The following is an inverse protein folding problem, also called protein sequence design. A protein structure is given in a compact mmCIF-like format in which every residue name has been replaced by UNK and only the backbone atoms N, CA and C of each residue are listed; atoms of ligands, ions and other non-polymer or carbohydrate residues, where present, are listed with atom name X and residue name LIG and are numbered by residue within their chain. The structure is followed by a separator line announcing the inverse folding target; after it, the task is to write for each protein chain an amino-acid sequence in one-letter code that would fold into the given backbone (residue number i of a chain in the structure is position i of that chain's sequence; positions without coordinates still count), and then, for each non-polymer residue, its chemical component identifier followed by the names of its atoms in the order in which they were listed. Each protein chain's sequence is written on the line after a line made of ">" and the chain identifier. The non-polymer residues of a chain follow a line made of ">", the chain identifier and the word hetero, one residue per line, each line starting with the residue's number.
data_IF_586544289708
#
_entry.id   IF_586544289708
#
_cell.length_a   1.000
_cell.length_b   1.000
_cell.length_c   1.000
_cell.angle_alpha   90.00
_cell.angle_beta   90.00
_cell.angle_gamma   90.00
#
_symmetry.space_group_name_H-M   'P 1'
#
loop_
_entity.id
_entity.type
_entity.pdbx_description
1 polymer ?
#
# COMPACT_ATOMS: atom_id res chain seq x y z
N UNK A 1 59.06 30.52 -19.35
CA UNK A 1 59.57 30.12 -18.22
C UNK A 1 58.86 31.41 -17.31
N UNK A 2 58.04 30.90 -16.26
CA UNK A 2 57.71 31.09 -14.70
C UNK A 2 57.63 29.95 -14.12
N UNK A 3 58.40 29.84 -13.03
CA UNK A 3 58.32 28.87 -12.10
C UNK A 3 57.40 29.43 -11.42
N UNK A 4 56.47 29.03 -10.50
CA UNK A 4 55.74 28.37 -9.28
C UNK A 4 56.09 27.92 -8.29
N UNK A 5 56.35 28.42 -7.27
CA UNK A 5 56.79 27.54 -6.42
C UNK A 5 55.44 26.86 -5.15
N UNK A 6 55.86 25.58 -4.93
CA UNK A 6 54.42 25.29 -3.98
C UNK A 6 55.48 25.68 -2.18
N UNK A 7 54.24 25.94 -1.59
CA UNK A 7 54.62 26.56 -0.28
C UNK A 7 54.00 25.36 0.71
N UNK A 8 54.53 24.85 1.58
CA UNK A 8 54.64 23.81 2.43
C UNK A 8 53.23 23.52 2.89
N UNK A 9 52.31 22.59 3.28
CA UNK A 9 51.14 22.28 4.52
C UNK A 9 52.26 22.35 5.26
N UNK A 10 50.98 22.79 6.92
CA UNK A 10 51.28 23.12 7.78
C UNK A 10 50.20 21.96 8.51
N UNK A 11 51.41 20.64 8.94
CA UNK A 11 50.15 20.16 9.92
C UNK A 11 49.88 20.42 11.10
N UNK A 12 48.24 20.09 11.43
CA UNK A 12 47.57 20.45 12.67
C UNK A 12 47.62 19.20 13.59
N UNK A 13 47.77 19.49 14.93
CA UNK A 13 47.80 18.20 15.82
C UNK A 13 45.95 17.96 16.17
N UNK A 14 46.10 16.12 15.77
CA UNK A 14 44.62 15.94 16.40
C UNK A 14 44.60 16.20 18.23
N UNK A 15 43.81 16.53 17.86
CA UNK A 15 42.69 17.02 19.71
C UNK A 15 42.50 15.42 19.79
N UNK A 16 42.44 14.85 20.60
CA UNK A 16 41.87 13.60 21.12
C UNK A 16 40.28 13.75 21.81
N UNK A 17 39.51 13.66 21.05
CA UNK A 17 38.06 14.26 22.59
C UNK A 17 37.43 13.24 23.53
N UNK A 18 37.68 13.93 24.32
CA UNK A 18 37.12 12.82 25.58
C UNK A 18 36.07 12.63 25.21
N UNK A 19 35.31 11.17 25.54
CA UNK A 19 33.85 11.21 25.70
C UNK A 19 33.11 11.54 26.12
N UNK A 20 31.50 12.37 25.76
CA UNK A 20 31.13 13.25 26.61
C UNK A 20 29.91 12.05 27.27
N UNK A 21 30.21 12.70 28.86
CA UNK A 21 28.96 12.39 29.39
C UNK A 21 27.46 11.78 28.58
N UNK A 22 26.95 11.01 28.94
CA UNK A 22 24.95 10.69 28.58
C UNK A 22 24.54 11.65 29.22
N UNK A 23 24.34 12.91 28.01
CA UNK A 23 22.93 13.62 28.43
C UNK A 23 21.52 13.06 29.16
N UNK A 24 21.10 13.06 30.20
CA UNK A 24 19.81 12.54 30.91
C UNK A 24 18.74 12.92 29.75
N UNK A 25 17.83 12.32 28.78
CA UNK A 25 16.40 12.76 28.91
C UNK A 25 15.89 13.83 29.55
N UNK A 26 15.06 15.32 29.48
CA UNK A 26 14.45 15.55 30.17
C UNK A 26 12.73 15.08 30.75
N UNK A 27 12.90 14.81 32.01
CA UNK A 27 11.73 13.96 32.62
C UNK A 27 10.97 15.11 32.52
N UNK A 28 9.24 14.15 32.68
CA UNK A 28 8.28 15.46 32.31
C UNK A 28 7.42 15.12 33.73
N UNK A 29 6.70 16.02 34.45
CA UNK A 29 6.80 16.72 35.69
C UNK A 29 5.00 15.99 35.75
N UNK A 30 4.73 15.37 36.68
CA UNK A 30 3.31 15.07 37.50
C UNK A 30 3.15 15.06 38.99
N UNK A 31 2.05 16.05 38.36
CA UNK A 31 1.18 16.60 39.85
C UNK A 31 0.74 14.91 40.78
N UNK A 32 1.42 14.80 42.22
CA UNK A 32 0.65 13.85 43.28
C UNK A 32 -0.05 14.42 43.71
N UNK A 33 -0.90 13.78 44.70
CA UNK A 33 -2.35 14.00 45.11
C UNK A 33 -1.90 15.01 46.44
N UNK A 34 -0.93 15.50 46.93
CA UNK A 34 -0.47 15.85 48.16
C UNK A 34 0.71 17.20 47.31
N UNK A 35 0.34 17.53 46.10
CA UNK A 35 0.69 18.93 45.52
C UNK A 35 2.22 18.72 45.19
N UNK A 36 3.05 17.62 45.32
CA UNK A 36 4.65 17.35 45.39
C UNK A 36 4.55 16.85 43.60
N UNK A 37 5.50 17.54 42.77
CA UNK A 37 6.19 16.85 41.44
C UNK A 37 6.22 16.07 41.65
N UNK A 38 6.28 14.57 41.41
CA UNK A 38 7.04 13.58 41.07
C UNK A 38 7.31 13.16 39.90
N UNK A 39 8.23 13.33 39.59
CA UNK A 39 9.31 12.26 38.20
C UNK A 39 9.19 10.83 37.53
N UNK A 40 7.98 10.52 37.05
CA UNK A 40 7.99 9.34 36.21
C UNK A 40 9.52 9.07 35.54
N UNK A 41 9.81 8.27 35.70
CA UNK A 41 11.10 8.05 34.72
C UNK A 41 10.35 7.02 33.44
N UNK A 42 10.56 8.11 32.30
CA UNK A 42 10.04 7.50 31.15
C UNK A 42 10.64 6.03 30.93
N UNK A 43 11.18 5.29 30.84
CA UNK A 43 11.62 3.66 31.46
C UNK A 43 10.73 2.82 31.90
N UNK A 44 9.38 3.58 32.66
CA UNK A 44 8.50 2.54 33.59
C UNK A 44 7.36 2.44 32.55
N UNK A 45 6.87 3.47 32.12
CA UNK A 45 6.14 3.19 31.03
C UNK A 45 5.95 2.60 29.60
N UNK A 46 7.17 2.63 28.81
CA UNK A 46 7.70 2.14 27.52
C UNK A 46 7.79 0.46 28.35
N UNK A 47 8.68 -0.09 29.09
CA UNK A 47 8.44 -1.25 29.68
C UNK A 47 7.16 -1.74 29.90
N UNK A 48 5.96 -1.59 30.39
CA UNK A 48 4.86 -1.97 30.51
C UNK A 48 4.24 -1.98 29.00
N UNK A 49 4.20 -0.98 28.43
CA UNK A 49 3.50 -0.96 27.02
C UNK A 49 4.38 -2.56 26.35
N UNK A 50 6.15 -2.44 25.95
CA UNK A 50 6.60 -3.24 25.78
C UNK A 50 6.48 -5.15 25.93
N UNK A 51 5.68 -5.10 27.30
CA UNK A 51 5.12 -6.43 28.10
C UNK A 51 4.15 -6.55 27.38
N UNK A 52 3.20 -5.90 27.62
CA UNK A 52 2.15 -5.88 27.10
C UNK A 52 1.51 -6.09 25.48
N UNK A 53 2.43 -5.75 24.78
CA UNK A 53 2.52 -6.33 23.33
C UNK A 53 2.96 -7.79 23.28
N UNK A 54 3.90 -7.96 23.83
CA UNK A 54 5.10 -9.20 23.93
C UNK A 54 4.00 -10.24 24.65
N UNK A 55 2.66 -10.22 25.37
CA UNK A 55 2.03 -10.89 26.02
C UNK A 55 1.20 -11.82 25.28
N UNK A 56 0.58 -10.67 23.63
CA UNK A 56 -0.50 -11.30 22.76
C UNK A 56 0.61 -11.57 21.51
N UNK A 57 0.20 -12.85 21.03
CA UNK A 57 0.69 -13.47 19.92
C UNK A 57 0.07 -12.23 18.18
N UNK A 58 -1.17 -12.40 18.52
CA UNK A 58 -1.40 -11.21 17.43
C UNK A 58 -0.45 -9.64 17.55
N UNK A 59 0.17 -9.16 18.74
CA UNK A 59 0.84 -8.14 18.99
C UNK A 59 2.04 -8.18 18.56
N UNK A 60 2.77 -9.45 18.80
CA UNK A 60 3.92 -9.36 19.10
C UNK A 60 4.35 -9.82 17.62
N UNK A 61 3.60 -10.75 17.08
CA UNK A 61 3.49 -11.24 15.43
C UNK A 61 3.44 -9.75 14.29
N UNK A 62 2.60 -8.74 14.52
CA UNK A 62 2.23 -7.32 14.13
C UNK A 62 3.36 -6.59 14.32
N UNK A 63 4.49 -6.61 15.43
CA UNK A 63 5.90 -6.38 15.60
C UNK A 63 6.91 -6.54 15.13
N UNK A 64 7.25 -8.05 14.95
CA UNK A 64 7.91 -8.31 14.12
C UNK A 64 7.72 -8.30 12.61
N UNK A 65 6.85 -8.05 12.27
CA UNK A 65 6.48 -7.55 10.73
C UNK A 65 6.89 -6.35 10.58
N UNK A 66 6.30 -5.05 11.35
CA UNK A 66 6.42 -3.93 11.25
C UNK A 66 7.85 -3.35 11.57
N UNK A 67 8.75 -4.07 12.32
CA UNK A 67 10.37 -3.98 12.69
C UNK A 67 11.36 -4.59 11.46
N UNK A 68 10.63 -5.25 10.69
CA UNK A 68 11.08 -5.87 9.20
C UNK A 68 11.00 -4.46 8.25
N UNK A 69 12.07 -3.98 7.81
CA UNK A 69 12.04 -2.73 6.52
C UNK A 69 11.49 -4.14 5.66
N UNK A 70 10.85 -3.47 5.25
CA UNK A 70 9.84 -4.10 3.59
C UNK A 70 9.49 -2.80 2.25
N UNK A 71 10.00 -2.02 2.30
CA UNK A 71 10.06 -1.52 1.20
C UNK A 71 9.76 -2.07 -0.54
N UNK A 72 9.03 -1.37 -0.91
CA UNK A 72 8.94 -2.52 -2.46
C UNK A 72 9.96 -2.37 -3.44
N UNK A 73 10.39 -3.76 -3.44
CA UNK A 73 11.42 -4.71 -4.16
C UNK A 73 12.64 -5.08 -3.23
N UNK A 74 12.20 -5.05 -1.68
CA UNK A 74 13.16 -5.14 -0.69
C UNK A 74 12.56 -6.22 0.47
N UNK A 75 11.63 -6.79 0.10
CA UNK A 75 10.98 -7.40 0.63
C UNK A 75 10.89 -9.14 1.27
N UNK A 76 12.75 -9.36 0.84
CA UNK A 76 12.96 -10.83 0.87
C UNK A 76 13.12 -11.18 2.59
N UNK A 77 13.05 -9.96 3.41
CA UNK A 77 13.75 -10.11 4.80
C UNK A 77 12.10 -10.68 5.71
N UNK A 78 11.38 -9.95 5.47
CA UNK A 78 9.99 -10.28 6.12
C UNK A 78 8.90 -11.07 5.42
N UNK A 79 9.65 -11.40 3.97
CA UNK A 79 8.91 -13.24 3.41
C UNK A 79 9.89 -14.23 4.56
N UNK A 80 10.82 -13.78 4.49
CA UNK A 80 11.51 -15.36 4.91
C UNK A 80 10.96 -15.17 6.67
N UNK A 81 10.82 -14.24 7.18
CA UNK A 81 10.28 -14.31 8.55
C UNK A 81 8.66 -14.82 8.27
N UNK A 82 8.14 -14.62 7.29
CA UNK A 82 6.89 -15.42 7.50
C UNK A 82 6.58 -16.97 6.64
N UNK A 83 7.88 -17.10 6.47
CA UNK A 83 7.87 -19.10 6.46
C UNK A 83 8.38 -19.80 7.56
N UNK A 84 9.39 -18.79 8.19
CA UNK A 84 9.53 -19.56 9.22
C UNK A 84 8.43 -19.97 10.47
N UNK A 85 7.42 -18.29 10.52
CA UNK A 85 6.85 -18.31 11.01
C UNK A 85 5.42 -19.12 10.72
N UNK A 86 4.79 -19.42 9.92
CA UNK A 86 4.21 -20.22 8.87
C UNK A 86 4.50 -21.65 9.03
N UNK A 87 5.93 -22.07 9.30
CA UNK A 87 6.20 -23.18 9.16
C UNK A 87 6.58 -24.07 10.30
N UNK A 88 6.55 -23.32 11.36
CA UNK A 88 6.25 -23.15 13.15
C UNK A 88 5.17 -23.60 13.59
N UNK A 89 3.96 -23.14 12.83
CA UNK A 89 2.36 -23.29 13.20
C UNK A 89 1.73 -24.68 11.74
N UNK A 90 2.72 -25.39 11.60
CA UNK A 90 1.99 -26.74 10.49
C UNK A 90 1.62 -26.53 9.33
N UNK A 91 1.91 -25.24 8.72
CA UNK A 91 1.46 -24.86 7.44
C UNK A 91 2.92 -25.47 6.83
N UNK A 92 2.06 -25.85 5.46
CA UNK A 92 3.25 -26.09 3.59
C UNK A 92 3.08 -24.94 3.28
N UNK A 93 4.40 -24.30 3.08
CA UNK A 93 4.85 -22.93 2.44
C UNK A 93 5.17 -23.56 1.37
N UNK A 94 4.83 -22.30 0.62
CA UNK A 94 5.85 -22.53 -1.09
C UNK A 94 6.10 -20.86 -1.67
N UNK A 95 7.45 -20.76 -1.38
CA UNK A 95 7.99 -19.08 -1.75
C UNK A 95 8.17 -19.31 -3.80
N UNK A 96 7.07 -18.27 -3.95
CA UNK A 96 7.10 -17.79 -5.58
C UNK A 96 7.81 -16.37 -5.51
N UNK A 97 9.08 -17.01 -5.99
CA UNK A 97 9.95 -16.00 -6.79
C UNK A 97 8.91 -15.19 -7.73
N UNK A 98 9.35 -13.63 -7.80
CA UNK A 98 8.90 -12.67 -8.01
C UNK A 98 9.82 -11.77 -8.52
N UNK A 99 10.30 -11.62 -9.76
CA UNK A 99 11.33 -11.10 -10.41
C UNK A 99 11.36 -9.22 -10.68
N UNK A 100 12.45 -8.72 -10.54
CA UNK A 100 12.49 -7.26 -10.95
C UNK A 100 12.45 -7.11 -12.33
N UNK A 101 11.09 -5.57 -13.24
CA UNK A 101 11.25 -5.62 -14.18
C UNK A 101 12.54 -5.21 -14.91
N UNK A 102 12.49 -5.66 -15.95
CA UNK A 102 13.85 -5.16 -16.61
C UNK A 102 15.06 -5.69 -16.29
N UNK A 103 15.27 -6.75 -15.58
CA UNK A 103 16.65 -7.19 -15.38
C UNK A 103 15.90 -9.18 -16.04
N UNK A 104 16.66 -9.19 -17.31
CA UNK A 104 17.10 -10.90 -17.29
C UNK A 104 18.00 -11.14 -15.81
N UNK A 105 18.30 -12.17 -15.47
CA UNK A 105 18.67 -12.88 -14.13
C UNK A 105 19.72 -13.99 -14.63
N UNK A 106 20.93 -13.77 -14.43
CA UNK A 106 21.81 -15.15 -14.11
C UNK A 106 20.95 -15.98 -13.37
N UNK A 107 20.69 -16.99 -13.37
CA UNK A 107 20.26 -18.02 -13.10
C UNK A 107 21.39 -18.72 -11.41
N UNK A 108 22.61 -18.20 -11.80
CA UNK A 108 23.48 -18.66 -10.49
C UNK A 108 23.50 -18.10 -9.30
N UNK A 109 23.07 -16.73 -9.53
CA UNK A 109 23.60 -15.89 -8.32
C UNK A 109 22.64 -15.25 -7.02
N UNK A 110 21.35 -16.00 -7.47
CA UNK A 110 20.35 -15.18 -6.76
C UNK A 110 19.06 -16.28 -5.80
N UNK A 111 19.49 -15.68 -4.30
CA UNK A 111 18.63 -16.15 -3.58
C UNK A 111 17.65 -14.92 -3.79
N UNK A 112 16.22 -15.14 -3.97
CA UNK A 112 15.06 -14.49 -4.71
C UNK A 112 15.15 -13.67 -4.12
N UNK A 113 15.55 -11.92 -4.42
CA UNK A 113 15.33 -10.81 -3.10
C UNK A 113 13.99 -10.46 -2.39
N UNK A 114 13.03 -10.89 -3.58
CA UNK A 114 11.62 -11.03 -3.07
C UNK A 114 11.04 -12.02 -3.41
N UNK A 115 9.64 -12.53 -2.97
CA UNK A 115 8.65 -13.71 -3.45
C UNK A 115 7.34 -13.50 -2.37
N UNK A 116 6.37 -14.12 -3.33
CA UNK A 116 5.03 -14.18 -2.82
C UNK A 116 5.53 -15.35 -1.37
N UNK A 117 4.61 -15.54 -0.94
CA UNK A 117 4.28 -16.16 0.07
C UNK A 117 3.40 -17.30 0.22
N UNK A 118 2.93 -18.51 -0.65
CA UNK A 118 1.64 -19.02 -0.21
C UNK A 118 1.67 -20.25 0.63
N UNK A 119 0.86 -20.21 1.78
CA UNK A 119 0.34 -21.13 2.62
C UNK A 119 -0.54 -21.61 2.75
N UNK A 120 -0.76 -23.36 3.49
CA UNK A 120 -1.66 -24.13 3.58
C UNK A 120 -1.58 -24.99 4.55
N UNK A 121 -2.73 -25.39 5.19
CA UNK A 121 -2.51 -26.67 6.67
C UNK A 121 -1.79 -28.12 5.65
N UNK A 122 -0.95 -28.48 6.11
CA UNK A 122 -0.83 -29.85 5.28
C UNK A 122 -1.66 -31.07 5.20
N UNK A 123 -2.83 -30.94 6.43
CA UNK A 123 -3.95 -31.76 6.22
C UNK A 123 -5.26 -31.78 4.37
N UNK A 124 -4.62 -30.15 4.37
CA UNK A 124 -5.73 -29.69 3.23
C UNK A 124 -4.67 -28.90 2.65
N UNK A 125 -3.89 -29.64 1.27
CA UNK A 125 -3.04 -28.83 0.40
C UNK A 125 -4.23 -28.05 -0.78
N UNK A 126 -5.66 -28.08 -0.87
CA UNK A 126 -6.32 -27.32 -2.12
C UNK A 126 -7.41 -26.30 -1.18
N UNK A 127 -6.92 -25.26 -0.84
CA UNK A 127 -7.38 -24.78 -0.18
C UNK A 127 -8.78 -23.78 -1.30
N UNK A 128 -10.04 -23.84 -0.42
CA UNK A 128 -10.90 -23.69 -0.85
C UNK A 128 -11.38 -21.70 -1.00
N UNK A 129 -10.87 -21.80 0.42
CA UNK A 129 -10.95 -19.90 1.01
C UNK A 129 -9.41 -19.39 1.17
N UNK A 130 -9.27 -18.51 0.67
CA UNK A 130 -8.08 -17.58 0.59
C UNK A 130 -8.10 -16.73 1.13
N UNK A 131 -6.56 -16.32 2.40
CA UNK A 131 -7.05 -14.65 2.49
C UNK A 131 -5.59 -14.24 2.35
N UNK A 132 -5.33 -12.83 1.64
CA UNK A 132 -4.52 -12.61 0.99
C UNK A 132 -4.53 -11.19 1.56
N UNK A 133 -2.57 -9.84 1.48
CA UNK A 133 -2.89 -8.80 1.71
C UNK A 133 -1.23 -8.64 1.01
N UNK A 134 -0.86 -7.59 1.21
CA UNK A 134 0.86 -7.72 0.47
C UNK A 134 1.80 -7.52 1.88
N UNK A 135 2.70 -7.58 1.57
CA UNK A 135 4.07 -7.34 2.68
C UNK A 135 4.98 -6.11 2.30
N UNK A 136 4.38 -5.67 1.27
CA UNK A 136 5.68 -4.26 0.82
C UNK A 136 4.92 -2.97 1.57
N UNK A 137 6.15 -1.73 1.71
CA UNK A 137 5.51 -0.76 2.01
C UNK A 137 6.28 0.33 1.24
N UNK A 138 5.46 1.56 1.44
CA UNK A 138 5.89 2.48 0.66
C UNK A 138 6.84 3.46 1.57
N UNK A 139 8.25 3.90 0.60
CA UNK A 139 9.64 4.51 1.52
C UNK A 139 8.94 6.16 2.10
N UNK A 140 9.73 6.56 3.45
CA UNK A 140 10.19 5.89 4.26
C UNK A 140 10.22 5.07 4.84
N UNK A 141 10.79 4.35 5.39
CA UNK A 141 11.17 3.32 6.41
C UNK A 141 10.66 4.21 7.62
N UNK A 142 9.46 4.23 8.79
CA UNK A 142 9.44 5.31 9.01
C UNK A 142 9.30 3.78 10.95
N UNK A 143 10.17 3.69 11.87
CA UNK A 143 10.55 2.69 12.64
C UNK A 143 8.99 2.85 13.61
N UNK A 144 9.13 1.32 14.16
CA UNK A 144 7.61 1.24 15.06
C UNK A 144 7.49 1.45 16.28
N UNK A 145 7.10 2.36 16.58
CA UNK A 145 6.50 2.96 17.79
C UNK A 145 5.22 2.52 18.96
N UNK A 146 5.37 2.53 20.30
CA UNK A 146 3.98 2.72 21.13
C UNK A 146 3.75 3.81 21.47
N UNK A 147 2.67 4.20 21.68
CA UNK A 147 2.18 5.93 22.89
C UNK A 147 0.45 5.08 23.28
N UNK A 148 0.24 6.25 24.13
CA UNK A 148 -0.76 6.29 24.65
C UNK A 148 -1.39 7.48 24.38
N UNK A 149 -2.74 7.62 24.19
CA UNK A 149 -3.43 8.67 24.13
C UNK A 149 -3.48 9.91 24.92
N UNK A 150 -3.42 11.03 24.66
CA UNK A 150 -3.31 11.65 26.20
C UNK A 150 -3.98 11.69 27.14
N UNK A 151 -5.68 11.19 26.79
CA UNK A 151 -6.50 11.32 27.68
C UNK A 151 -6.44 9.58 28.51
N UNK A 152 -5.61 8.89 28.35
CA UNK A 152 -5.84 7.61 28.77
C UNK A 152 -4.96 7.95 30.14
N UNK A 153 -3.81 9.31 30.65
CA UNK A 153 -2.90 9.53 31.41
C UNK A 153 -3.97 10.04 32.72
N UNK A 154 -4.91 10.33 32.49
CA UNK A 154 -5.39 11.13 33.86
C UNK A 154 -6.49 9.85 34.67
N UNK A 155 -5.53 9.76 35.69
CA UNK A 155 -6.39 9.12 37.45
C UNK A 155 -6.67 7.78 36.99
N UNK A 156 -6.57 6.92 35.76
CA UNK A 156 -6.49 5.69 36.01
C UNK A 156 -5.21 4.83 36.56
N UNK A 157 -4.83 3.70 37.66
CA UNK A 157 -4.21 2.69 37.93
C UNK A 157 -3.68 1.86 37.01
N UNK A 158 -4.75 1.35 36.04
CA UNK A 158 -4.52 0.72 34.45
C UNK A 158 -4.46 1.49 33.02
N UNK A 159 -3.23 0.54 32.68
CA UNK A 159 -3.31 1.04 31.04
C UNK A 159 -4.62 0.27 30.50
N UNK A 160 -5.46 1.25 29.45
CA UNK A 160 -6.63 0.94 28.56
C UNK A 160 -5.33 0.11 27.63
N UNK A 161 -5.75 -1.59 27.59
CA UNK A 161 -4.54 -1.83 26.42
C UNK A 161 -5.07 -1.55 25.10
N UNK A 162 -6.55 -1.47 24.79
CA UNK A 162 -6.81 -1.12 23.45
C UNK A 162 -6.48 -0.01 22.99
N UNK A 163 -6.70 1.16 23.97
CA UNK A 163 -6.13 2.35 23.54
C UNK A 163 -4.47 2.64 23.32
N UNK A 164 -3.85 1.67 23.43
CA UNK A 164 -2.16 1.36 23.30
C UNK A 164 -2.59 1.73 21.60
N UNK A 165 -1.72 2.65 20.67
CA UNK A 165 -1.70 3.21 19.70
C UNK A 165 -0.37 3.01 18.95
N UNK A 166 -0.19 2.13 17.92
CA UNK A 166 1.21 1.68 17.46
C UNK A 166 1.34 2.31 15.94
N UNK A 167 2.35 2.82 16.07
CA UNK A 167 2.85 3.44 14.66
C UNK A 167 3.70 3.06 14.03
N UNK A 168 4.08 3.66 13.02
CA UNK A 168 5.30 3.19 12.16
C UNK A 168 5.04 3.16 10.65
N UNK A 169 5.90 2.76 9.54
CA UNK A 169 5.79 2.24 8.37
C UNK A 169 5.42 0.93 8.35
N UNK A 170 4.12 0.88 7.29
CA UNK A 170 3.66 -0.44 7.52
C UNK A 170 2.37 -0.95 8.56
N UNK A 171 2.52 -0.04 9.71
CA UNK A 171 1.59 -0.97 10.57
C UNK A 171 0.24 -0.86 10.55
N UNK A 172 -0.22 -0.30 9.06
CA UNK A 172 -1.42 -0.03 8.65
C UNK A 172 -1.68 -0.67 7.76
N UNK A 173 -0.98 -0.10 6.37
CA UNK A 173 -0.77 -0.55 5.06
C UNK A 173 0.28 -1.82 4.75
N UNK A 174 0.29 -3.04 4.37
CA UNK A 174 -0.87 -3.40 4.95
C UNK A 174 -0.78 -5.24 5.88
N UNK A 175 0.14 -5.14 7.27
CA UNK A 175 1.03 -5.70 8.05
C UNK A 175 0.28 -5.81 9.05
N UNK A 176 -0.88 -4.90 9.30
CA UNK A 176 -2.02 -5.13 10.22
C UNK A 176 -3.06 -6.58 9.75
N UNK A 177 -3.33 -6.18 8.48
CA UNK A 177 -4.13 -7.11 7.96
C UNK A 177 -3.44 -8.59 7.71
N UNK A 178 -2.25 -8.47 7.32
CA UNK A 178 -1.34 -9.88 7.83
C UNK A 178 -1.55 -11.04 8.76
N UNK A 179 -0.83 -9.95 9.78
CA UNK A 179 -1.12 -10.69 11.62
C UNK A 179 -2.32 -11.14 11.73
N UNK A 180 -3.21 -9.96 11.35
CA UNK A 180 -5.15 -10.23 11.67
C UNK A 180 -5.54 -11.89 11.12
N UNK A 181 -5.09 -11.73 9.42
CA UNK A 181 -5.54 -12.77 9.56
C UNK A 181 -4.74 -13.92 9.26
N UNK A 182 -3.47 -13.90 9.60
CA UNK A 182 -2.38 -15.12 10.34
C UNK A 182 -3.23 -15.91 11.31
N UNK A 183 -3.60 -14.90 12.40
CA UNK A 183 -4.22 -15.33 13.46
C UNK A 183 -5.71 -15.56 13.88
N UNK A 184 -6.66 -15.06 13.04
CA UNK A 184 -8.02 -15.32 12.46
C UNK A 184 -7.78 -16.60 12.02
N UNK A 185 -7.16 -17.29 11.41
CA UNK A 185 -6.71 -18.93 10.33
C UNK A 185 -6.38 -19.27 11.63
N UNK A 186 -5.13 -19.43 12.27
CA UNK A 186 -4.84 -20.47 13.31
C UNK A 186 -5.72 -20.56 14.46
N UNK A 187 -6.37 -19.39 15.14
CA UNK A 187 -7.39 -19.58 15.51
C UNK A 187 -8.66 -20.82 15.38
N UNK A 188 -9.32 -20.26 14.05
CA UNK A 188 -10.34 -21.24 13.16
C UNK A 188 -9.96 -22.64 13.27
N UNK A 189 -8.48 -22.86 12.94
CA UNK A 189 -7.83 -24.25 12.88
C UNK A 189 -7.44 -25.16 13.55
N UNK A 190 -7.56 -24.31 15.49
CA UNK A 190 -7.43 -24.93 16.24
C UNK A 190 -8.27 -26.11 16.44
N UNK A 191 -10.03 -24.96 16.36
CA UNK A 191 -10.87 -25.81 16.58
C UNK A 191 -11.41 -26.75 15.44
N UNK A 192 -10.89 -26.35 13.84
CA UNK A 192 -11.68 -26.94 12.83
C UNK A 192 -10.30 -27.89 11.83
N UNK A 193 -8.92 -28.42 12.53
CA UNK A 193 -7.80 -28.63 11.51
C UNK A 193 -8.00 -29.19 10.20
N UNK A 194 -9.30 -29.61 9.71
CA UNK A 194 -9.17 -29.68 8.11
C UNK A 194 -10.22 -28.67 7.58
N UNK A 195 -10.27 -27.04 7.48
CA UNK A 195 -10.85 -26.51 7.04
C UNK A 195 -10.04 -26.36 5.76
N UNK A 196 -10.23 -26.31 4.88
CA UNK A 196 -9.28 -25.49 3.57
C UNK A 196 -9.22 -24.42 3.38
N UNK A 197 -8.04 -24.18 4.46
CA UNK A 197 -7.79 -22.42 4.13
C UNK A 197 -6.42 -22.34 3.72
N UNK A 198 -6.27 -21.26 3.00
CA UNK A 198 -5.06 -20.78 2.55
C UNK A 198 -4.50 -19.04 2.77
N UNK A 199 -3.22 -19.17 2.96
CA UNK A 199 -2.81 -17.78 3.25
C UNK A 199 -2.05 -17.31 1.63
N UNK A 200 -2.19 -16.56 1.20
CA UNK A 200 -1.46 -15.95 0.30
C UNK A 200 -0.88 -14.57 0.79
N UNK A 201 0.42 -14.49 0.44
CA UNK A 201 1.02 -13.24 1.01
C UNK A 201 1.84 -12.36 -0.11
N UNK A 202 1.77 -11.14 -1.17
CA UNK A 202 2.04 -10.84 -2.41
C UNK A 202 3.09 -9.31 -1.25
N UNK A 203 4.29 -9.71 -2.91
CA UNK A 203 4.94 -8.63 -2.86
C UNK A 203 4.65 -7.68 -4.07
N UNK A 204 4.95 -6.00 -3.83
CA UNK A 204 5.22 -5.17 -4.62
C UNK A 204 3.12 -4.76 -4.81
N UNK A 205 2.53 -4.36 -3.92
CA UNK A 205 1.35 -4.27 -4.33
C UNK A 205 1.39 -2.43 -4.27
N UNK A 206 2.14 -1.97 -3.84
CA UNK A 206 2.53 -0.50 -3.41
C UNK A 206 2.87 0.42 -4.92
N UNK A 207 3.46 -1.04 -5.75
CA UNK A 207 4.30 -0.39 -7.26
C UNK A 207 3.74 -0.99 -7.95
N UNK A 208 2.57 -1.42 -8.17
CA UNK A 208 1.80 -2.07 -8.96
C UNK A 208 1.34 -3.19 -9.32
N UNK A 209 1.32 -3.96 -8.34
CA UNK A 209 1.07 -5.33 -8.18
C UNK A 209 1.77 -6.45 -8.56
N UNK A 210 2.74 -6.16 -8.65
CA UNK A 210 3.77 -7.84 -9.26
C UNK A 210 3.64 -8.99 -8.96
N UNK A 211 3.74 -8.31 -7.76
CA UNK A 211 3.31 -10.04 -6.75
C UNK A 211 2.20 -10.88 -6.95
N UNK A 212 0.95 -10.01 -7.53
CA UNK A 212 -0.36 -10.82 -7.39
C UNK A 212 -0.49 -11.13 -8.71
N UNK A 213 0.12 -9.95 -9.84
CA UNK A 213 0.44 -10.49 -11.03
C UNK A 213 0.89 -11.90 -11.35
N UNK A 214 2.04 -12.20 -10.84
CA UNK A 214 2.94 -13.19 -11.01
C UNK A 214 2.39 -14.42 -10.53
N UNK A 215 1.15 -14.31 -8.90
CA UNK A 215 1.00 -15.73 -8.76
C UNK A 215 -0.51 -15.84 -9.81
N UNK A 216 -1.36 -14.84 -10.34
CA UNK A 216 -2.30 -14.66 -11.39
C UNK A 216 -2.21 -15.54 -12.23
N UNK A 217 -1.12 -15.63 -12.89
CA UNK A 217 -0.41 -15.98 -13.86
C UNK A 217 0.46 -16.95 -13.89
N UNK A 218 0.73 -17.83 -12.38
CA UNK A 218 1.06 -19.07 -12.50
C UNK A 218 0.07 -20.05 -12.38
N UNK A 219 1.05 -21.41 -12.24
CA UNK A 219 0.08 -23.12 -12.19
C UNK A 219 -0.76 -22.57 -10.66
N UNK A 220 -0.39 -21.56 -9.45
CA UNK A 220 -1.22 -21.72 -8.58
C UNK A 220 -2.25 -21.37 -8.59
N UNK A 221 -2.52 -20.46 -9.24
CA UNK A 221 -3.93 -19.93 -10.09
C UNK A 221 -4.73 -20.71 -10.75
N UNK A 222 -5.23 -22.06 -10.60
CA UNK A 222 -6.18 -22.81 -11.11
C UNK A 222 -7.10 -22.44 -11.92
N UNK A 223 -7.28 -22.99 -13.24
CA UNK A 223 -8.27 -22.81 -14.09
C UNK A 223 -9.67 -24.57 -14.29
N UNK A 224 -10.79 -24.47 -13.68
CA UNK A 224 -11.12 -23.74 -12.62
C UNK A 224 -10.34 -23.64 -11.44
N UNK A 225 -10.99 -22.46 -10.27
CA UNK A 225 -10.69 -22.14 -9.33
C UNK A 225 -10.89 -23.25 -8.11
N UNK A 226 -9.87 -23.45 -7.20
CA UNK A 226 -10.47 -24.88 -6.28
C UNK A 226 -10.97 -23.95 -5.16
N UNK A 227 -10.93 -22.69 -5.33
CA UNK A 227 -11.29 -21.77 -3.76
C UNK A 227 -12.59 -20.98 -4.45
N UNK A 228 -13.35 -20.69 -3.54
CA UNK A 228 -14.63 -20.35 -3.96
C UNK A 228 -14.75 -18.87 -3.05
N UNK A 229 -13.83 -18.01 -2.54
CA UNK A 229 -13.72 -17.76 -1.51
C UNK A 229 -12.61 -16.60 -1.29
N UNK A 230 -12.34 -15.57 -1.51
CA UNK A 230 -11.49 -14.87 -1.47
C UNK A 230 -11.15 -13.30 -0.68
N UNK A 231 -10.13 -13.44 0.31
CA UNK A 231 -10.43 -12.53 1.49
C UNK A 231 -9.56 -11.78 1.20
N UNK A 232 -9.34 -10.36 0.88
CA UNK A 232 -7.74 -9.21 0.16
C UNK A 232 -7.68 -8.49 2.08
N UNK A 233 -6.94 -8.14 2.14
CA UNK A 233 -6.56 -7.24 3.40
C UNK A 233 -5.76 -5.69 3.35
N UNK A 234 -6.74 -5.46 3.79
CA UNK A 234 -6.36 -3.59 3.44
C UNK A 234 -6.86 -2.37 4.49
N UNK A 235 -6.58 -1.87 4.67
CA UNK A 235 -6.96 -0.78 5.60
C UNK A 235 -8.25 0.15 5.65
N UNK A 236 -9.62 -0.76 5.53
CA UNK A 236 -10.93 -0.50 5.64
C UNK A 236 -12.01 -0.53 6.59
N UNK A 237 -11.42 0.51 8.05
CA UNK A 237 -11.78 0.91 9.23
C UNK A 237 -12.48 -0.47 9.96
N UNK A 238 -12.11 -2.08 9.61
CA UNK A 238 -12.87 -2.80 9.93
C UNK A 238 -14.39 -2.91 9.36
N UNK A 239 -14.48 -2.16 8.25
CA UNK A 239 -15.66 -2.11 7.18
C UNK A 239 -15.47 -3.06 6.05
N UNK A 240 -16.99 -3.93 5.39
CA UNK A 240 -16.63 -4.67 4.66
C UNK A 240 -16.51 -3.52 3.19
N UNK A 241 -15.38 -3.69 2.29
CA UNK A 241 -15.74 -2.47 0.87
C UNK A 241 -16.68 -3.30 -0.10
N UNK A 242 -17.52 -2.80 -0.16
CA UNK A 242 -18.91 -3.18 -1.45
C UNK A 242 -17.77 -2.81 -2.99
N UNK A 243 -17.20 -2.03 -2.99
CA UNK A 243 -15.85 -2.03 -4.24
C UNK A 243 -15.17 -0.43 -4.61
N UNK A 244 -14.21 -0.94 -5.14
CA UNK A 244 -13.33 0.62 -5.58
C UNK A 244 -12.92 1.23 -6.70
N UNK A 245 -12.84 2.57 -6.44
CA UNK A 245 -12.32 2.93 -8.22
C UNK A 245 -11.60 2.53 -8.85
N UNK A 246 -11.80 2.31 -10.25
CA UNK A 246 -10.80 2.40 -10.84
C UNK A 246 -9.34 3.10 -10.96
N UNK A 247 -8.68 2.61 -11.84
CA UNK A 247 -7.47 3.00 -11.99
C UNK A 247 -6.71 3.45 -13.38
N UNK A 248 -6.05 4.39 -13.90
CA UNK A 248 -5.30 4.90 -14.86
C UNK A 248 -4.34 6.01 -14.65
N UNK A 249 -2.92 5.69 -15.38
CA UNK A 249 -2.02 6.74 -15.32
C UNK A 249 -1.55 7.03 -16.50
N UNK A 250 -1.32 8.13 -17.08
CA UNK A 250 -0.80 8.81 -18.34
C UNK A 250 0.22 9.77 -18.15
N UNK A 251 0.90 10.05 -19.35
CA UNK A 251 1.40 11.21 -19.13
C UNK A 251 1.40 11.80 -21.12
N UNK A 252 1.72 13.21 -20.24
CA UNK A 252 1.36 14.63 -21.22
C UNK A 252 3.12 15.05 -21.76
N UNK A 253 3.68 14.74 -22.72
CA UNK A 253 4.76 14.97 -23.63
C UNK A 253 4.61 16.02 -24.91
N UNK A 254 5.13 17.73 -24.38
CA UNK A 254 4.76 18.72 -25.22
C UNK A 254 6.57 19.01 -25.87
N UNK A 255 6.56 19.37 -27.14
CA UNK A 255 7.42 19.59 -27.44
C UNK A 255 7.40 20.44 -28.28
N UNK A 256 8.77 21.78 -27.86
CA UNK A 256 8.79 23.10 -27.95
C UNK A 256 9.79 23.15 -29.33
N UNK A 257 10.14 24.51 -28.91
CA UNK A 257 11.04 25.18 -30.00
C UNK A 257 12.20 25.99 -29.34
N UNK A 258 13.38 26.23 -28.56
CA UNK A 258 13.79 26.76 -28.05
C UNK A 258 14.52 27.76 -28.83
N UNK A 259 14.71 28.75 -27.90
CA UNK A 259 14.71 30.53 -28.11
C UNK A 259 15.43 31.31 -27.46
N UNK A 260 16.22 32.48 -27.44
CA UNK A 260 16.54 33.78 -26.37
C UNK A 260 15.05 34.01 -26.04
N UNK A 261 15.51 33.84 -24.93
CA UNK A 261 13.40 34.33 -24.17
C UNK A 261 13.33 36.10 -24.59
N UNK A 262 14.21 36.59 -24.53
CA UNK A 262 14.43 37.95 -25.17
C UNK A 262 13.35 38.26 -26.73
N UNK A 263 13.44 37.14 -27.79
CA UNK A 263 13.10 36.77 -28.74
C UNK A 263 12.33 35.63 -28.74
N UNK A 264 10.67 35.67 -28.06
CA UNK A 264 10.29 34.42 -27.73
C UNK A 264 9.34 33.87 -28.74
N UNK A 265 9.30 34.68 -29.74
CA UNK A 265 8.58 34.47 -31.28
C UNK A 265 9.48 34.05 -32.20
N UNK A 266 10.97 33.80 -31.84
CA UNK A 266 11.37 32.77 -32.90
C UNK A 266 11.56 31.19 -32.19
N UNK A 267 11.11 30.92 -31.11
CA UNK A 267 11.35 29.60 -30.64
C UNK A 267 9.28 29.37 -30.22
N UNK A 268 9.21 28.22 -29.73
CA UNK A 268 8.01 27.95 -28.87
C UNK A 268 7.83 27.66 -27.72
N UNK A 269 7.34 28.10 -26.45
CA UNK A 269 7.51 27.42 -25.26
C UNK A 269 6.25 26.07 -25.22
N UNK A 270 7.01 25.26 -25.07
CA UNK A 270 6.14 23.73 -24.66
C UNK A 270 5.78 24.01 -23.46
N UNK A 271 5.65 24.52 -22.52
CA UNK A 271 5.51 24.84 -20.90
C UNK A 271 4.19 25.91 -21.08
N UNK A 272 4.08 26.87 -22.39
CA UNK A 272 2.95 27.71 -22.39
C UNK A 272 2.05 26.86 -22.99
N UNK A 273 2.48 25.92 -23.72
CA UNK A 273 1.24 24.97 -24.33
C UNK A 273 0.84 24.03 -23.24
N UNK A 274 1.80 23.28 -22.99
CA UNK A 274 1.25 21.45 -21.94
C UNK A 274 0.03 22.60 -21.03
N UNK A 275 0.05 24.20 -19.87
CA UNK A 275 -0.63 24.73 -19.09
C UNK A 275 -2.32 24.99 -19.41
N UNK A 276 -2.37 24.85 -20.99
CA UNK A 276 -3.62 24.61 -20.77
C UNK A 276 -4.39 23.56 -21.36
N UNK A 277 -3.84 22.73 -22.04
CA UNK A 277 -3.92 20.91 -21.70
C UNK A 277 -4.51 20.84 -20.55
N UNK A 278 -3.10 21.30 -19.18
CA UNK A 278 -3.28 20.26 -17.87
C UNK A 278 -4.65 20.82 -17.07
N UNK A 279 -4.90 22.20 -17.08
CA UNK A 279 -6.34 22.89 -17.22
C UNK A 279 -7.35 22.08 -17.21
N UNK A 280 -7.26 21.70 -18.38
CA UNK A 280 -8.43 20.98 -19.15
C UNK A 280 -8.59 19.46 -18.59
N UNK A 281 -7.66 19.25 -18.46
CA UNK A 281 -7.33 17.86 -17.86
C UNK A 281 -7.81 17.85 -16.49
N UNK A 282 -7.45 18.59 -16.23
CA UNK A 282 -7.70 18.77 -14.00
C UNK A 282 -9.37 18.78 -14.00
N UNK A 283 -9.79 19.88 -14.98
CA UNK A 283 -11.45 19.97 -15.00
C UNK A 283 -11.91 18.58 -15.51
N UNK A 284 -11.73 17.54 -16.05
CA UNK A 284 -12.60 16.47 -16.87
C UNK A 284 -13.50 15.55 -15.51
N UNK A 285 -12.97 15.47 -14.28
CA UNK A 285 -13.76 14.85 -13.33
C UNK A 285 -15.35 15.75 -13.24
N UNK A 286 -15.17 17.01 -13.18
CA UNK A 286 -16.22 17.85 -12.96
C UNK A 286 -16.87 18.31 -14.39
N UNK A 287 -16.38 17.89 -15.17
CA UNK A 287 -17.40 18.05 -16.61
C UNK A 287 -18.58 16.58 -16.91
N UNK A 288 -19.64 16.92 -16.57
CA UNK A 288 -20.44 16.06 -17.57
C UNK A 288 -20.36 15.31 -18.35
N UNK A 289 -20.37 13.83 -18.25
CA UNK A 289 -20.09 13.05 -19.70
C UNK A 289 -20.32 13.26 -21.13
N UNK A 290 -21.98 13.52 -20.66
CA UNK A 290 -22.46 14.22 -21.78
C UNK A 290 -21.79 15.42 -22.87
N UNK A 291 -21.27 15.82 -21.65
CA UNK A 291 -20.42 17.36 -22.28
C UNK A 291 -18.95 17.53 -22.55
N UNK A 292 -18.76 15.31 -22.43
CA UNK A 292 -16.95 15.62 -22.69
C UNK A 292 -16.05 15.37 -21.75
N UNK A 293 -16.63 15.16 -20.25
CA UNK A 293 -15.93 14.86 -19.11
C UNK A 293 -15.98 12.98 -19.17
N UNK A 294 -15.05 13.15 -17.65
CA UNK A 294 -15.26 11.91 -17.20
C UNK A 294 -16.62 10.78 -16.92
N UNK A 295 -16.50 9.75 -16.52
CA UNK A 295 -17.93 9.09 -16.04
C UNK A 295 -17.81 9.02 -14.75
N UNK A 296 -18.72 9.02 -14.45
CA UNK A 296 -19.25 9.39 -12.62
C UNK A 296 -20.31 7.80 -12.20
N UNK A 297 -20.81 7.47 -11.14
CA UNK A 297 -21.56 6.32 -11.05
C UNK A 297 -21.91 6.72 -9.68
N UNK A 298 -23.50 6.61 -9.21
CA UNK A 298 -24.13 6.66 -7.89
C UNK A 298 -23.08 6.64 -6.52
N UNK A 299 -22.31 5.16 -7.06
CA UNK A 299 -21.97 4.44 -5.82
C UNK A 299 -20.50 4.73 -6.10
N UNK A 300 -19.70 5.22 -6.67
CA UNK A 300 -18.12 5.90 -6.70
C UNK A 300 -18.16 7.31 -6.72
N UNK A 301 -19.05 8.07 -6.95
CA UNK A 301 -19.24 9.59 -7.04
C UNK A 301 -18.65 9.83 -8.55
N UNK A 302 -18.05 10.88 -8.62
CA UNK A 302 -17.00 11.15 -9.74
C UNK A 302 -15.63 10.61 -10.19
N UNK A 303 -15.43 10.55 -10.84
CA UNK A 303 -13.66 10.28 -11.42
C UNK A 303 -12.94 11.55 -10.96
N UNK A 304 -11.71 11.28 -10.68
CA UNK A 304 -10.86 11.90 -10.07
C UNK A 304 -9.55 12.45 -10.54
N UNK A 305 -8.68 13.51 -10.36
CA UNK A 305 -7.56 13.34 -11.48
C UNK A 305 -6.28 14.07 -10.44
N UNK A 306 -5.26 13.56 -10.39
CA UNK A 306 -4.44 14.44 -9.67
C UNK A 306 -2.99 14.34 -10.65
N UNK A 307 -2.95 15.39 -10.97
CA UNK A 307 -1.70 15.95 -11.54
C UNK A 307 -0.18 16.18 -10.44
N UNK A 308 0.12 14.80 -10.68
CA UNK A 308 1.24 14.10 -9.49
C UNK A 308 2.59 14.87 -9.72
N UNK A 309 3.22 15.11 -11.07
CA UNK A 309 4.30 15.33 -11.39
C UNK A 309 4.47 15.90 -12.88
N UNK A 310 5.38 17.55 -12.50
CA UNK A 310 5.52 18.63 -13.70
C UNK A 310 6.62 18.63 -14.07
N UNK A 311 7.07 18.79 -14.97
CA UNK A 311 8.88 19.07 -15.71
C UNK A 311 8.54 20.05 -16.91
N UNK A 312 9.80 20.97 -16.78
CA UNK A 312 9.56 21.80 -18.49
C UNK A 312 10.56 23.06 -18.18
N UNK A 313 11.19 23.38 -18.97
CA UNK A 313 12.13 24.70 -19.16
C UNK A 313 13.58 23.79 -18.27
N UNK A 314 14.87 24.69 -18.36
CA UNK A 314 16.01 24.69 -18.37
C UNK A 314 16.38 26.01 -17.57
N UNK A 315 16.25 27.10 -17.80
CA UNK A 315 16.61 28.39 -17.11
C UNK A 315 15.41 29.51 -17.63
N UNK A 316 15.80 30.78 -17.24
CA UNK A 316 14.36 31.62 -17.14
C UNK A 316 14.76 32.40 -18.12
N UNK A 317 16.05 32.55 -19.18
CA UNK A 317 16.24 32.83 -20.03
C UNK A 317 16.47 32.18 -21.65
N UNK A 318 15.84 30.89 -21.68
CA UNK A 318 15.23 30.20 -22.66
C UNK A 318 14.23 30.04 -22.60
N UNK A 319 13.47 29.96 -24.00
CA UNK A 319 12.16 29.56 -24.81
C UNK A 319 12.22 27.76 -24.35
N UNK A 320 11.58 27.02 -23.12
CA UNK A 320 11.42 25.84 -22.88
C UNK A 320 11.14 24.46 -24.41
N UNK A 321 11.98 24.36 -24.48
CA UNK A 321 12.08 23.01 -25.97
C UNK A 321 11.21 21.69 -25.52
N UNK A 322 10.95 21.35 -24.20
CA UNK A 322 10.35 20.07 -23.77
C UNK A 322 9.13 20.96 -22.51
N UNK A 323 7.91 19.72 -22.26
CA UNK A 323 7.70 19.64 -21.14
C UNK A 323 6.93 18.49 -20.89
N UNK A 324 6.66 17.98 -19.21
CA UNK A 324 5.91 16.96 -19.71
C UNK A 324 5.70 16.78 -17.94
N UNK A 325 3.71 15.91 -18.36
CA UNK A 325 3.62 15.96 -16.96
C UNK A 325 3.24 14.41 -16.80
N UNK A 326 2.84 13.99 -15.59
CA UNK A 326 2.53 12.73 -15.09
C UNK A 326 1.31 12.63 -14.19
N UNK A 327 0.00 12.23 -15.08
CA UNK A 327 -1.38 12.19 -13.95
C UNK A 327 -1.89 11.09 -13.74
N UNK A 328 -2.58 10.72 -12.64
CA UNK A 328 -3.37 9.72 -12.27
C UNK A 328 -4.49 9.87 -12.40
N UNK A 329 -5.45 8.64 -12.44
CA UNK A 329 -6.80 9.12 -12.42
C UNK A 329 -7.38 7.62 -11.77
N UNK A 330 -8.46 8.86 -11.25
CA UNK A 330 -9.20 7.51 -10.02
C UNK A 330 -10.85 7.31 -10.52
N UNK A 331 -11.06 6.25 -12.18
CA UNK A 331 -12.13 6.26 -12.55
C UNK A 331 -13.49 5.79 -11.53
N UNK A 332 -14.38 6.92 -11.65
CA UNK A 332 -15.32 6.34 -10.79
C UNK A 332 -16.74 5.11 -11.41
N UNK A 333 -16.38 5.37 -13.31
CA UNK A 333 -17.28 4.30 -13.82
C UNK A 333 -17.07 4.45 -14.96
N UNK A 334 -17.52 3.62 -16.18
CA UNK A 334 -17.42 3.34 -17.60
C UNK A 334 -16.22 2.42 -17.66
N UNK A 335 -15.49 2.08 -18.30
CA UNK A 335 -14.31 1.62 -19.29
C UNK A 335 -13.02 2.30 -19.53
N UNK A 336 -11.82 1.49 -19.22
CA UNK A 336 -10.25 2.19 -19.45
C UNK A 336 -10.47 2.63 -20.96
N UNK A 337 -10.70 2.20 -21.80
CA UNK A 337 -10.93 2.77 -23.27
C UNK A 337 -11.75 3.95 -23.27
N UNK A 338 -13.11 4.35 -22.69
CA UNK A 338 -13.79 5.18 -22.80
C UNK A 338 -12.99 6.47 -21.79
N UNK A 339 -12.25 6.10 -21.36
CA UNK A 339 -11.60 7.25 -20.19
C UNK A 339 -10.27 7.44 -20.71
N UNK A 340 -9.61 6.79 -21.56
CA UNK A 340 -8.31 7.20 -22.68
C UNK A 340 -9.21 7.89 -23.99
N UNK A 341 -10.27 7.47 -24.58
CA UNK A 341 -10.90 8.59 -25.26
C UNK A 341 -10.93 9.85 -25.23
N UNK A 342 -11.67 9.96 -23.77
CA UNK A 342 -12.14 11.13 -23.37
C UNK A 342 -11.07 11.88 -23.57
N UNK A 343 -9.88 11.59 -22.26
CA UNK A 343 -8.73 12.66 -21.88
C UNK A 343 -7.53 12.88 -23.56
N UNK A 344 -7.53 11.57 -24.17
CA UNK A 344 -7.13 11.83 -26.28
C UNK A 344 -8.16 13.53 -26.24
N UNK A 345 -9.17 13.06 -26.40
CA UNK A 345 -10.09 14.23 -27.18
C UNK A 345 -10.06 15.62 -26.35
N UNK A 346 -9.98 15.23 -24.81
CA UNK A 346 -9.60 16.78 -24.46
C UNK A 346 -8.51 17.03 -24.39
N UNK A 347 -6.94 16.33 -24.62
CA UNK A 347 -5.73 16.93 -24.50
C UNK A 347 -5.70 18.02 -26.21
N UNK A 348 -5.88 17.09 -27.43
CA UNK A 348 -6.19 17.13 -28.67
C UNK A 348 -7.24 18.31 -28.55
N UNK A 349 -8.33 18.73 -27.88
CA UNK A 349 -8.74 20.30 -27.89
C UNK A 349 -8.28 21.43 -27.30
N UNK A 350 -7.56 21.02 -26.49
CA UNK A 350 -7.12 22.44 -25.57
C UNK A 350 -5.36 22.89 -26.07
N UNK A 351 -5.00 21.82 -27.04
CA UNK A 351 -3.94 22.13 -28.06
C UNK A 351 -3.79 22.77 -29.03
N UNK A 352 -2.77 23.31 -29.17
CA UNK A 352 -2.33 24.61 -29.93
C UNK A 352 -1.70 23.70 -31.21
N UNK A 353 -0.60 22.91 -31.03
CA UNK A 353 0.04 22.77 -32.01
C UNK A 353 -0.05 20.98 -32.01
N UNK A 354 -1.34 20.11 -32.15
CA UNK A 354 -1.24 18.61 -31.32
C UNK A 354 -0.30 17.93 -32.04
N UNK A 355 0.59 17.92 -33.46
CA UNK A 355 0.97 17.21 -33.71
C UNK A 355 2.63 17.69 -32.61
N UNK A 356 2.49 18.28 -31.93
CA UNK A 356 4.20 17.91 -31.16
C UNK A 356 3.47 18.29 -29.35
N UNK A 357 2.18 17.11 -29.61
CA UNK A 357 1.67 16.77 -28.25
C UNK A 357 1.33 15.55 -28.49
N UNK A 358 2.22 14.61 -27.44
CA UNK A 358 2.52 13.14 -27.25
C UNK A 358 1.61 12.55 -25.79
N UNK A 359 0.61 11.78 -26.00
CA UNK A 359 0.04 11.05 -24.91
C UNK A 359 0.03 9.86 -24.76
N UNK A 360 1.16 9.64 -23.64
CA UNK A 360 1.54 7.58 -23.59
C UNK A 360 0.70 7.57 -22.48
N UNK A 361 -0.05 6.22 -22.36
CA UNK A 361 -0.21 5.47 -21.35
C UNK A 361 0.32 4.32 -20.31
N UNK A 362 0.09 4.50 -19.33
CA UNK A 362 0.72 3.03 -18.90
C UNK A 362 0.39 2.08 -19.10
N UNK A 363 1.38 0.92 -19.61
CA UNK A 363 0.82 -0.28 -20.29
C UNK A 363 0.18 -1.35 -19.09
N UNK A 364 0.51 -1.55 -17.56
CA UNK A 364 -0.02 -2.29 -16.76
C UNK A 364 -0.60 -1.17 -15.82
N UNK A 365 -1.67 -1.57 -14.77
CA UNK A 365 -2.32 -1.37 -13.93
C UNK A 365 -3.80 -0.39 -13.79
N UNK A 366 -3.79 -0.01 -15.21
CA UNK A 366 -5.54 0.20 -15.31
C UNK A 366 -6.39 -0.67 -15.75
N UNK A 367 -7.19 -0.31 -15.26
CA UNK A 367 -8.44 -1.13 -14.42
C UNK A 367 -9.76 -0.44 -14.35
N UNK A 368 -10.80 -0.60 -14.70
CA UNK A 368 -12.13 -0.17 -14.51
C UNK A 368 -12.97 -0.45 -12.88
N UNK A 369 -13.80 0.55 -12.59
CA UNK A 369 -14.12 0.44 -11.18
C UNK A 369 -14.64 -1.20 -10.61
N UNK A 370 -14.26 -1.49 -9.51
CA UNK A 370 -14.17 -2.75 -8.78
C UNK A 370 -15.14 -3.13 -8.20
N UNK A 371 -16.57 -3.89 -8.50
CA UNK A 371 -17.40 -4.71 -7.28
C UNK A 371 -16.88 -5.82 -6.72
N UNK A 372 -17.17 -5.45 -5.53
CA UNK A 372 -16.59 -6.66 -4.38
C UNK A 372 -18.07 -7.12 -3.34
N UNK A 373 -18.17 -8.03 -3.15
CA UNK A 373 -18.69 -8.94 -2.19
C UNK A 373 -18.95 -8.35 -0.77
N UNK A 374 -20.41 -7.82 -0.16
CA UNK A 374 -20.33 -7.28 1.28
C UNK A 374 -21.49 -7.87 1.59
N UNK A 375 -21.82 -9.29 1.46
CA UNK A 375 -23.00 -9.80 2.06
C UNK A 375 -22.58 -10.52 3.06
N UNK A 376 -22.03 -10.42 3.63
CA UNK A 376 -21.48 -11.26 5.40
C UNK A 376 -22.46 -10.10 6.33
N UNK A 377 -23.48 -10.48 7.20
CA UNK A 377 -23.80 -9.67 8.29
C UNK A 377 -22.70 -9.19 9.17
N UNK A 378 -23.54 -8.35 10.24
CA UNK A 378 -22.41 -8.02 10.73
C UNK A 378 -21.32 -6.71 10.70
N UNK A 379 -21.14 -6.49 9.33
CA UNK A 379 -20.49 -5.56 8.88
C UNK A 379 -21.09 -4.14 8.86
N UNK A 380 -20.73 -3.32 8.74
CA UNK A 380 -21.02 -2.25 8.25
C UNK A 380 -20.10 -2.03 6.81
N UNK A 381 -21.30 -1.01 5.69
CA UNK A 381 -20.13 -1.20 4.71
C UNK A 381 -19.97 -0.11 4.26
N UNK A 382 -18.69 0.61 3.04
CA UNK A 382 -18.35 1.27 2.42
C UNK A 382 -17.79 0.77 1.04
N UNK A 383 -17.53 2.12 0.13
CA UNK A 383 -16.89 2.30 -0.71
C UNK A 383 -15.51 3.12 -0.86
N UNK A 384 -14.22 2.45 -1.49
CA UNK A 384 -13.29 3.38 -1.01
C UNK A 384 -12.68 4.27 -2.84
N UNK A 385 -11.73 4.86 -2.48
CA UNK A 385 -11.08 5.60 -3.66
C UNK A 385 -9.60 5.40 -3.94
N UNK A 386 -9.22 4.50 -3.61
CA UNK A 386 -7.48 3.74 -3.52
C UNK A 386 -8.32 2.18 -4.18
N UNK A 387 -6.79 1.82 -4.82
CA UNK A 387 -6.87 0.75 -5.61
C UNK A 387 -6.39 -0.16 -4.63
N UNK A 388 -6.17 -1.33 -5.38
CA UNK A 388 -5.82 -2.83 -4.54
C UNK A 388 -5.59 -3.83 -5.54
N UNK A 389 -4.99 -4.98 -4.67
CA UNK A 389 -4.42 -6.44 -5.58
C UNK A 389 -6.04 -7.03 -6.12
N UNK A 390 -6.92 -6.47 -5.80
CA UNK A 390 -8.00 -7.51 -6.73
C UNK A 390 -8.47 -7.29 -7.84
N UNK A 391 -7.93 -6.46 -8.95
CA UNK A 391 -7.96 -6.48 -10.08
C UNK A 391 -6.77 -7.05 -10.75
N UNK A 392 -6.08 -7.00 -9.74
CA UNK A 392 -4.59 -7.56 -10.47
C UNK A 392 -4.55 -9.46 -10.26
N UNK A 393 -5.80 -9.62 -9.83
CA UNK A 393 -5.66 -11.43 -9.92
C UNK A 393 -6.90 -11.67 -10.85
N UNK A 394 -6.54 -12.41 -12.03
CA UNK A 394 -7.37 -12.58 -12.75
C UNK A 394 -8.10 -13.91 -12.48
N UNK A 395 -9.00 -14.27 -11.77
CA UNK A 395 -9.61 -15.34 -10.99
C UNK A 395 -10.37 -15.79 -12.26
N UNK A 396 -10.08 -17.26 -12.64
CA UNK A 396 -10.93 -17.87 -13.45
C UNK A 396 -12.17 -18.47 -13.19
N UNK A 397 -13.38 -17.53 -12.59
CA UNK A 397 -14.25 -18.20 -12.24
C UNK A 397 -15.60 -18.29 -13.45
N UNK A 398 -15.34 -17.71 -14.47
CA UNK A 398 -15.75 -17.96 -15.81
C UNK A 398 -15.98 -19.37 -16.03
N UNK A 399 -15.25 -20.34 -15.79
CA UNK A 399 -14.79 -21.71 -15.94
C UNK A 399 -15.54 -22.56 -14.83
N UNK A 400 -16.34 -22.03 -13.85
CA UNK A 400 -17.01 -22.34 -13.05
C UNK A 400 -18.14 -23.35 -13.63
N UNK A 401 -18.43 -24.43 -12.80
CA UNK A 401 -19.49 -24.86 -13.57
C UNK A 401 -21.32 -23.89 -13.27
N UNK A 402 -22.09 -24.05 -13.70
CA UNK A 402 -23.32 -23.35 -13.33
C UNK A 402 -22.93 -21.77 -13.10
N UNK A 403 -22.19 -21.60 -13.70
CA UNK A 403 -21.49 -19.77 -13.80
C UNK A 403 -21.48 -18.94 -12.12
N UNK A 404 -20.83 -20.17 -11.59
CA UNK A 404 -20.55 -19.72 -9.80
C UNK A 404 -19.85 -18.58 -9.85
N UNK A 405 -19.59 -17.42 -9.28
CA UNK A 405 -18.52 -16.44 -8.83
C UNK A 405 -17.91 -17.00 -7.46
N UNK A 406 -16.52 -16.46 -7.66
CA UNK A 406 -15.98 -16.39 -6.59
C UNK A 406 -15.88 -15.20 -6.00
N UNK A 407 -16.65 -15.83 -4.81
CA UNK A 407 -16.25 -14.49 -3.58
C UNK A 407 -15.40 -13.32 -3.08
N UNK A 408 -15.00 -12.35 -3.51
CA UNK A 408 -14.45 -11.45 -3.29
C UNK A 408 -14.36 -10.81 -2.11
N UNK A 409 -14.28 -10.49 -1.10
CA UNK A 409 -14.30 -9.44 -0.02
C UNK A 409 -13.04 -9.03 0.64
N UNK A 410 -12.86 -6.93 1.01
CA UNK A 410 -12.39 -6.40 0.76
C UNK A 410 -12.38 -6.11 2.22
N UNK A 411 -11.49 -5.99 3.41
CA UNK A 411 -11.62 -6.14 5.00
C UNK A 411 -10.17 -6.04 5.53
N UNK A 412 -10.23 -5.40 6.80
CA UNK A 412 -9.20 -4.70 7.26
C UNK A 412 -9.27 -3.37 8.19
N UNK A 413 -8.26 -4.15 9.01
CA UNK A 413 -7.77 -2.95 10.63
C UNK A 413 -7.24 -1.61 9.95
N UNK A 414 -7.72 -0.29 10.58
CA UNK A 414 -7.06 0.94 10.52
C UNK A 414 -7.67 1.27 9.39
N UNK A 415 -6.69 3.10 9.27
CA UNK A 415 -7.97 4.14 7.97
C UNK A 415 -6.78 4.43 6.70
N UNK A 416 -7.14 4.32 5.89
CA UNK A 416 -6.58 4.13 4.69
C UNK A 416 -5.66 5.67 4.55
N UNK A 417 -6.07 6.45 5.69
CA UNK A 417 -6.32 8.28 5.52
C UNK A 417 -5.32 8.35 6.22
N UNK A 418 -4.73 7.61 7.47
CA UNK A 418 -3.03 7.31 7.79
C UNK A 418 -1.98 6.81 6.87
N UNK A 419 -2.13 5.83 6.45
CA UNK A 419 -1.15 5.07 5.51
C UNK A 419 -0.10 6.05 4.20
N UNK A 420 0.61 5.96 4.00
CA UNK A 420 1.38 6.65 3.25
C UNK A 420 2.44 7.78 4.05
N UNK A 421 1.53 8.40 5.36
CA UNK A 421 1.70 9.32 6.25
C UNK A 421 2.74 9.24 6.96
N UNK A 422 3.34 10.51 7.59
CA UNK A 422 4.44 10.24 8.88
C UNK A 422 3.61 9.70 10.19
N UNK A 423 2.58 9.62 10.24
CA UNK A 423 1.99 9.37 11.53
C UNK A 423 1.01 8.28 11.16
N UNK A 424 1.41 7.12 10.26
CA UNK A 424 0.85 5.88 10.16
C UNK A 424 0.58 4.86 11.33
N UNK A 425 -0.45 4.64 11.62
CA UNK A 425 -0.72 3.98 13.07
C UNK A 425 -1.94 3.73 13.24
N UNK A 426 -2.30 2.74 14.17
CA UNK A 426 -3.74 2.34 14.51
C UNK A 426 -3.70 1.84 16.26
N UNK A 427 -4.98 1.94 16.62
CA UNK A 427 -5.01 1.23 18.01
C UNK A 427 -4.62 -0.16 18.34
N UNK A 428 -4.58 -0.94 19.36
CA UNK A 428 -4.35 -1.75 19.67
C UNK A 428 -5.85 -2.77 19.60
N UNK A 429 -6.96 -2.17 19.72
CA UNK A 429 -8.32 -2.05 19.83
C UNK A 429 -8.74 -2.05 18.35
N UNK A 430 -8.40 -1.91 17.20
CA UNK A 430 -8.70 -2.02 15.83
C UNK A 430 -7.67 -3.41 15.38
N UNK A 431 -7.19 -3.32 16.10
CA UNK A 431 -6.19 -5.14 15.46
C UNK A 431 -7.06 -6.32 15.78
N UNK A 432 -7.32 -5.95 17.50
CA UNK A 432 -8.61 -6.87 17.92
C UNK A 432 -10.01 -7.06 17.23
N UNK A 433 -10.30 -5.96 17.12
CA UNK A 433 -11.81 -6.30 16.53
C UNK A 433 -11.57 -6.86 14.77
N UNK A 434 -10.16 -6.44 14.17
CA UNK A 434 -10.07 -7.16 12.73
C UNK A 434 -10.25 -8.52 13.00
N UNK A 435 -9.66 -8.88 13.94
CA UNK A 435 -9.40 -10.66 14.23
C UNK A 435 -10.76 -11.39 14.20
N UNK A 436 -11.63 -10.11 15.02
CA UNK A 436 -13.24 -11.05 14.51
C UNK A 436 -13.80 -10.48 13.50
N UNK A 437 -13.60 -9.94 13.24
CA UNK A 437 -14.02 -9.59 11.63
C UNK A 437 -13.48 -10.66 10.85
N UNK A 438 -12.33 -11.09 10.42
CA UNK A 438 -12.01 -12.04 10.02
C UNK A 438 -12.45 -13.63 10.33
N UNK A 439 -12.20 -13.83 11.52
CA UNK A 439 -13.03 -15.06 11.83
C UNK A 439 -14.81 -15.43 11.50
N UNK A 440 -14.92 -14.00 11.63
CA UNK A 440 -16.74 -13.92 10.97
C UNK A 440 -16.42 -14.28 9.19
N UNK A 441 -15.91 -13.70 9.02
CA UNK A 441 -15.32 -13.64 7.42
C UNK A 441 -15.00 -14.89 7.02
N UNK A 442 -14.60 -15.77 7.67
CA UNK A 442 -13.98 -17.30 7.73
C UNK A 442 -15.19 -18.17 7.61
N UNK A 443 -16.07 -17.78 8.72
CA UNK A 443 -16.81 -18.64 9.09
C UNK A 443 -18.06 -18.43 7.98
N UNK A 444 -18.67 -17.49 7.62
CA UNK A 444 -19.17 -17.62 6.34
C UNK A 444 -19.17 -17.92 4.91
N UNK A 445 -17.64 -17.97 4.98
CA UNK A 445 -17.33 -19.01 3.87
C UNK A 445 -17.12 -20.41 4.09
N UNK A 446 -16.65 -21.01 5.20
CA UNK A 446 -16.54 -22.34 5.68
C UNK A 446 -18.63 -22.59 5.43
N UNK A 447 -19.65 -22.03 5.70
CA UNK A 447 -20.87 -22.09 5.44
C UNK A 447 -21.11 -22.06 4.18
N UNK A 448 -20.79 -21.90 3.24
CA UNK A 448 -20.80 -21.88 1.76
C UNK A 448 -20.55 -23.52 1.19
N UNK A 449 -19.40 -24.05 1.96
CA UNK A 449 -19.06 -25.40 1.47
C UNK A 449 -19.81 -26.19 1.89
N UNK A 450 -20.67 -26.27 3.11
CA UNK A 450 -21.22 -27.01 3.81
C UNK A 450 -23.04 -27.03 2.50
N UNK A 451 -22.96 -25.87 2.04
CA UNK A 451 -24.29 -25.81 1.06
C UNK A 451 -23.98 -26.29 -0.31
N UNK A 452 -22.83 -26.55 -0.53
CA UNK A 452 -22.46 -27.30 -2.06
C UNK A 452 -23.09 -29.02 -1.85
#
# INVERSE_FOLDING_TARGET
>A
MRVFTLAPLALLPLVLARPSQRSSSPQKPIMADNGDLVMIPEGHEKSNLDEIIASSELLSLHRSLSEIESISNNEGSVGDFLVEYLERHGFTVQKQAVPLDGHEVDEEERKPSRFNVYAYPASSPSPEIILTSHIDTVPPYIPYSLSLPPTASTGSSSIDRRAIHISGRGTVDAKASVACQIIATLSHLESNPDTPLGLLFVVSEETGGQGMHHFSNSPLNTSPPTFHTVIFGEPTESKLVSGHKGMLHFDVHVRGKPAHSGYPWLGRSAVSEILPILSKVDSLGDIPESEGGLPSSEKYGKTTLNIGVMEGGVATNVVPASASARVAVRLAGGTVTHAKETILAAVRSASKNPEDVHVSFSAGGAYPPVDLDSDVEGFDVMTVNYGTDVPNWDIHDHDLPDHGKVKRYLYGPGSIFVAHGENEGLSVGDMEDAVEGYARLIRAAVGRSERK
#
